data_IF_231523674678
#
_entry.id   IF_231523674678
#
_cell.length_a   1.000
_cell.length_b   1.000
_cell.length_c   1.000
_cell.angle_alpha   90.00
_cell.angle_beta   90.00
_cell.angle_gamma   90.00
#
_symmetry.space_group_name_H-M   'P 1'
#
loop_
_entity.id
_entity.type
_entity.pdbx_description
1 polymer ?
#
# COMPACT_ATOMS: atom_id res chain seq x y z
N UNK A 1 44.14 14.37 -13.05
CA UNK A 1 45.85 14.42 -12.56
C UNK A 1 45.23 14.48 -11.06
N UNK A 2 45.58 13.14 -10.61
CA UNK A 2 46.49 11.95 -11.33
C UNK A 2 45.00 10.38 -10.44
N UNK A 3 44.55 9.63 -11.07
CA UNK A 3 45.59 8.27 -11.71
C UNK A 3 45.62 7.30 -10.70
N UNK A 4 45.01 6.04 -10.29
CA UNK A 4 45.24 4.31 -10.14
C UNK A 4 45.41 4.46 -8.78
N UNK A 5 45.17 3.52 -7.95
CA UNK A 5 44.63 2.13 -8.69
C UNK A 5 43.87 0.89 -7.26
N UNK A 6 43.68 0.05 -7.78
CA UNK A 6 43.41 -1.18 -7.03
C UNK A 6 44.00 -1.13 -5.80
N UNK A 7 43.13 -1.98 -4.71
CA UNK A 7 42.71 -3.67 -5.03
C UNK A 7 41.40 -4.08 -3.95
N UNK A 8 40.25 -5.04 -3.97
CA UNK A 8 40.65 -6.05 -4.63
C UNK A 8 40.73 -7.29 -3.10
N UNK A 9 39.99 -7.61 -2.33
CA UNK A 9 40.06 -8.62 -1.09
C UNK A 9 39.11 -9.58 -1.59
N UNK A 10 39.74 -10.98 -1.78
CA UNK A 10 38.61 -12.42 -1.78
C UNK A 10 39.51 -13.03 -0.41
N UNK A 11 38.20 -13.28 -0.13
CA UNK A 11 37.97 -14.66 1.72
C UNK A 11 37.23 -15.42 0.65
N UNK A 12 37.60 -16.35 0.75
CA UNK A 12 36.30 -17.92 0.23
C UNK A 12 37.15 -18.95 0.16
N UNK A 13 36.44 -19.82 1.65
CA UNK A 13 36.28 -20.90 1.23
C UNK A 13 37.77 -22.86 1.23
N UNK A 14 37.89 -22.96 2.35
CA UNK A 14 37.96 -24.28 2.25
C UNK A 14 37.66 -25.65 3.18
N UNK A 15 37.35 -26.55 3.43
CA UNK A 15 37.19 -27.61 3.90
C UNK A 15 37.22 -27.54 5.83
N UNK A 16 36.60 -28.54 6.77
CA UNK A 16 35.66 -30.36 6.44
C UNK A 16 35.16 -30.59 6.97
N UNK A 17 33.93 -31.52 6.56
CA UNK A 17 33.49 -32.56 6.83
C UNK A 17 33.73 -32.95 8.32
N UNK A 18 32.81 -33.43 8.92
CA UNK A 18 32.66 -34.94 9.67
C UNK A 18 31.18 -34.75 10.45
N UNK A 19 30.38 -36.33 10.42
CA UNK A 19 29.31 -36.79 11.14
C UNK A 19 29.07 -37.06 12.07
N UNK A 20 27.29 -36.51 12.20
CA UNK A 20 26.46 -37.83 13.23
C UNK A 20 25.19 -37.32 13.93
N UNK A 21 24.23 -38.10 13.82
CA UNK A 21 23.50 -38.85 15.14
C UNK A 21 22.38 -37.99 15.35
N UNK A 22 21.20 -38.60 14.97
CA UNK A 22 20.06 -38.10 15.62
C UNK A 22 19.48 -37.41 16.48
N UNK A 23 18.30 -36.61 15.96
CA UNK A 23 17.50 -35.57 16.77
C UNK A 23 15.95 -36.18 16.49
N UNK A 24 15.45 -37.04 17.35
CA UNK A 24 14.02 -37.21 17.20
C UNK A 24 13.34 -36.07 16.13
N UNK A 25 12.08 -36.72 15.28
CA UNK A 25 11.36 -36.24 14.59
C UNK A 25 10.31 -35.66 15.95
N UNK A 26 10.34 -34.80 16.56
CA UNK A 26 8.91 -34.85 17.62
C UNK A 26 8.17 -34.00 16.45
N UNK A 27 6.99 -34.87 16.44
CA UNK A 27 5.66 -34.65 16.07
C UNK A 27 5.33 -33.70 17.29
N UNK A 28 5.40 -32.12 16.57
CA UNK A 28 4.63 -31.13 17.87
C UNK A 28 2.94 -31.51 17.56
N UNK A 29 2.55 -32.03 19.09
CA UNK A 29 1.54 -31.72 18.83
C UNK A 29 0.47 -30.22 18.70
N UNK A 30 0.89 -30.53 17.68
CA UNK A 30 -0.27 -28.76 17.04
C UNK A 30 -1.56 -29.02 17.96
N UNK A 31 -1.66 -28.07 18.81
CA UNK A 31 -2.66 -27.66 19.42
C UNK A 31 -4.17 -27.53 18.30
N UNK A 32 -4.56 -28.47 18.22
CA UNK A 32 -6.30 -28.03 17.26
C UNK A 32 -6.39 -26.85 17.33
N UNK A 33 -6.58 -26.19 16.25
CA UNK A 33 -6.93 -24.57 16.42
C UNK A 33 -8.36 -24.81 16.79
N UNK A 34 -8.58 -24.26 18.08
CA UNK A 34 -10.21 -24.44 18.61
C UNK A 34 -10.77 -23.25 17.61
N UNK A 35 -11.53 -23.71 16.89
CA UNK A 35 -12.68 -22.77 15.93
C UNK A 35 -13.54 -22.08 17.11
N UNK A 36 -12.95 -21.25 17.74
CA UNK A 36 -13.63 -20.12 18.54
C UNK A 36 -14.58 -19.74 17.11
N UNK A 37 -16.20 -19.94 16.93
CA UNK A 37 -16.75 -19.76 16.20
C UNK A 37 -17.46 -18.32 16.63
N UNK A 38 -16.87 -17.12 16.07
CA UNK A 38 -16.60 -15.82 16.17
C UNK A 38 -18.52 -15.41 16.33
N UNK A 39 -18.58 -15.45 18.03
CA UNK A 39 -20.13 -14.80 18.15
C UNK A 39 -20.05 -13.54 17.91
N UNK A 40 -20.63 -12.39 17.10
CA UNK A 40 -20.61 -11.11 16.39
C UNK A 40 -22.23 -10.77 17.15
N UNK A 41 -22.37 -10.08 18.41
CA UNK A 41 -23.77 -9.25 18.85
C UNK A 41 -23.94 -8.33 18.07
N UNK A 42 -25.54 -8.13 18.20
CA UNK A 42 -25.81 -7.60 17.02
C UNK A 42 -25.69 -5.90 17.14
N UNK A 43 -25.03 -5.67 16.00
CA UNK A 43 -24.53 -4.37 15.67
C UNK A 43 -23.04 -3.92 15.38
N UNK A 44 -22.10 -5.44 15.42
CA UNK A 44 -21.08 -5.40 15.25
C UNK A 44 -21.05 -5.86 13.77
N UNK A 45 -20.40 -5.65 13.46
CA UNK A 45 -20.34 -5.71 11.64
C UNK A 45 -18.80 -6.96 11.25
N UNK A 46 -18.76 -8.00 10.71
CA UNK A 46 -17.78 -8.31 10.61
C UNK A 46 -17.10 -8.02 9.02
N UNK A 47 -15.54 -7.65 9.05
CA UNK A 47 -14.79 -7.60 8.11
C UNK A 47 -14.18 -9.06 7.44
N UNK A 48 -13.43 -9.78 9.08
CA UNK A 48 -12.65 -11.09 8.45
C UNK A 48 -13.25 -12.17 9.50
N UNK A 49 -12.82 -13.64 9.57
CA UNK A 49 -13.13 -14.12 11.08
C UNK A 49 -13.21 -13.57 11.89
N UNK A 50 -11.82 -12.76 11.99
CA UNK A 50 -11.06 -12.41 13.37
C UNK A 50 -11.03 -10.83 13.79
N UNK A 51 -11.90 -10.24 12.40
CA UNK A 51 -11.92 -8.85 12.68
C UNK A 51 -13.00 -8.42 12.41
N UNK A 52 -13.97 -7.34 13.16
CA UNK A 52 -14.89 -6.59 13.11
C UNK A 52 -15.06 -5.32 13.58
N UNK A 53 -15.70 -4.52 13.28
CA UNK A 53 -15.97 -3.13 13.90
C UNK A 53 -17.64 -2.63 14.36
N UNK A 54 -17.38 -1.61 15.28
CA UNK A 54 -18.82 -1.79 15.86
C UNK A 54 -18.99 0.37 15.64
N UNK A 55 -19.98 0.64 15.13
CA UNK A 55 -20.30 2.38 15.00
C UNK A 55 -20.62 2.56 16.40
N UNK A 56 -20.38 3.15 17.59
CA UNK A 56 -20.92 4.28 18.70
C UNK A 56 -20.56 5.43 19.12
N UNK A 57 -21.56 6.41 19.10
CA UNK A 57 -21.69 7.64 19.93
C UNK A 57 -20.37 8.46 18.84
N UNK A 58 -21.14 7.80 16.94
CA UNK A 58 -19.75 8.85 16.32
C UNK A 58 -18.78 8.12 16.08
N UNK A 59 -17.99 6.97 17.13
CA UNK A 59 -16.75 6.54 16.69
C UNK A 59 -16.99 5.42 16.28
N UNK A 60 -15.63 4.93 15.52
CA UNK A 60 -15.84 3.45 15.12
C UNK A 60 -14.78 2.80 15.71
N UNK A 61 -15.15 1.73 16.71
CA UNK A 61 -14.12 0.77 16.99
C UNK A 61 -13.90 -0.19 16.30
N UNK A 62 -12.53 -0.96 16.24
CA UNK A 62 -12.60 -2.33 15.46
C UNK A 62 -11.80 -3.25 16.71
N UNK A 63 -12.56 -4.73 16.63
CA UNK A 63 -12.37 -5.75 17.14
C UNK A 63 -11.32 -6.50 16.54
N UNK A 64 -10.40 -7.12 17.40
CA UNK A 64 -9.90 -8.42 16.65
C UNK A 64 -10.32 -9.59 18.18
N UNK A 65 -10.73 -10.43 17.26
CA UNK A 65 -11.76 -11.34 18.08
C UNK A 65 -12.35 -10.31 19.13
N UNK A 66 -12.27 -11.03 20.62
CA UNK A 66 -13.10 -10.18 21.40
C UNK A 66 -12.37 -8.76 22.41
N UNK A 67 -11.09 -8.56 21.46
CA UNK A 67 -10.33 -7.17 22.25
C UNK A 67 -10.65 -6.12 21.08
N UNK A 68 -10.81 -4.65 21.65
CA UNK A 68 -10.79 -3.23 20.59
C UNK A 68 -9.75 -3.53 20.81
N UNK A 69 -8.78 -2.66 19.02
CA UNK A 69 -7.54 -2.47 18.82
C UNK A 69 -7.78 -0.97 18.57
N UNK A 70 -8.31 -0.68 17.59
CA UNK A 70 -8.36 0.76 17.32
C UNK A 70 -9.78 1.83 17.33
N UNK A 71 -9.86 2.71 17.33
CA UNK A 71 -11.09 3.09 17.85
C UNK A 71 -11.01 4.71 17.18
N UNK A 72 -11.22 5.44 16.74
CA UNK A 72 -11.40 6.74 15.78
C UNK A 72 -12.98 7.81 15.40
N UNK A 73 -12.98 8.52 15.29
CA UNK A 73 -13.86 9.71 14.95
C UNK A 73 -14.30 8.64 13.31
N UNK A 74 -15.61 8.79 13.39
CA UNK A 74 -16.15 8.30 12.18
C UNK A 74 -16.25 9.52 11.08
N UNK A 75 -15.74 10.64 11.23
CA UNK A 75 -15.27 11.85 10.15
C UNK A 75 -13.57 11.94 9.89
N UNK A 76 -12.87 10.96 10.72
CA UNK A 76 -11.59 10.66 10.12
C UNK A 76 -11.01 9.85 9.43
N UNK A 77 -11.52 10.09 7.88
CA UNK A 77 -10.91 9.81 6.73
C UNK A 77 -9.57 8.92 6.78
N UNK A 78 -8.83 10.03 7.17
CA UNK A 78 -7.02 9.66 7.65
C UNK A 78 -6.65 8.46 7.98
N UNK A 79 -7.37 8.81 9.55
CA UNK A 79 -7.10 7.55 10.24
C UNK A 79 -8.06 5.93 10.09
N UNK A 80 -8.99 6.22 9.49
CA UNK A 80 -9.32 5.22 8.74
C UNK A 80 -8.93 4.60 7.62
N UNK A 81 -8.23 5.69 6.71
CA UNK A 81 -7.19 4.89 6.09
C UNK A 81 -6.01 4.59 5.90
N UNK A 82 -5.63 4.42 7.44
CA UNK A 82 -4.34 4.50 7.96
C UNK A 82 -4.43 3.12 8.58
N UNK A 83 -5.30 2.89 9.79
CA UNK A 83 -6.26 1.51 10.09
C UNK A 83 -6.08 0.17 9.71
N UNK A 84 -7.25 1.03 8.36
CA UNK A 84 -7.50 -0.16 7.19
C UNK A 84 -6.51 -0.69 5.87
N UNK A 85 -5.25 0.55 6.04
CA UNK A 85 -3.82 -0.33 5.60
C UNK A 85 -3.46 -0.76 5.86
N UNK A 86 -2.98 -1.00 7.90
CA UNK A 86 -2.54 -1.51 8.62
C UNK A 86 -3.17 -3.01 9.13
N UNK A 87 -4.43 -3.33 9.13
CA UNK A 87 -4.82 -4.57 8.54
C UNK A 87 -4.59 -5.43 7.87
N UNK A 88 -4.99 -5.17 6.39
CA UNK A 88 -4.32 -5.77 5.15
C UNK A 88 -2.79 -5.37 5.26
N UNK A 89 -1.94 -4.72 5.80
CA UNK A 89 -0.37 -4.98 5.92
C UNK A 89 0.16 -6.25 7.39
N UNK A 90 -0.80 -6.61 7.70
CA UNK A 90 -0.40 -7.40 9.21
C UNK A 90 -1.24 -8.67 8.47
N UNK A 91 -2.26 -8.86 8.16
CA UNK A 91 -2.59 -10.00 7.29
C UNK A 91 -4.14 -10.44 7.59
N UNK A 92 -4.75 -9.51 8.98
CA UNK A 92 -5.96 -9.47 9.52
C UNK A 92 -7.17 -9.42 8.72
N UNK A 93 -7.01 -8.70 7.43
CA UNK A 93 -8.21 -8.45 6.72
C UNK A 93 -7.54 -8.74 4.97
N UNK A 94 -8.49 -9.03 4.24
CA UNK A 94 -7.90 -9.20 2.82
C UNK A 94 -8.53 -7.55 2.14
N UNK A 95 -8.15 -7.11 1.27
CA UNK A 95 -8.52 -5.79 0.36
C UNK A 95 -9.75 -5.99 -0.23
N UNK A 96 -10.05 -6.97 -0.77
CA UNK A 96 -11.62 -7.69 -1.29
C UNK A 96 -12.82 -7.39 0.16
N UNK A 97 -12.53 -7.75 1.25
CA UNK A 97 -13.15 -7.47 2.14
C UNK A 97 -13.60 -6.41 2.94
N UNK A 98 -12.76 -5.52 3.20
CA UNK A 98 -12.73 -4.59 3.32
C UNK A 98 -13.13 -3.58 1.94
N UNK A 99 -13.18 -3.52 0.91
CA UNK A 99 -13.84 -2.91 -0.10
C UNK A 99 -15.00 -3.45 -0.40
N UNK A 100 -15.59 -4.61 0.14
CA UNK A 100 -16.85 -4.72 0.00
C UNK A 100 -17.77 -3.71 1.56
N UNK A 101 -17.10 -4.35 2.31
CA UNK A 101 -17.73 -4.42 3.65
C UNK A 101 -17.96 -2.77 4.01
N UNK A 102 -16.84 -2.02 3.79
CA UNK A 102 -16.93 -0.59 3.63
C UNK A 102 -17.68 0.27 2.37
N UNK A 103 -18.08 -0.25 1.17
CA UNK A 103 -18.44 -0.07 -0.05
C UNK A 103 -17.30 0.59 -0.82
N UNK A 104 -16.20 0.43 -0.48
CA UNK A 104 -15.29 1.42 -0.57
C UNK A 104 -14.71 1.02 -1.91
N UNK A 105 -13.85 1.54 -3.08
CA UNK A 105 -13.69 1.10 -4.31
C UNK A 105 -12.27 0.28 -3.88
N UNK A 106 -11.89 -0.70 -4.58
CA UNK A 106 -10.91 -1.41 -3.59
C UNK A 106 -9.38 -0.68 -4.38
N UNK A 107 -9.18 -0.11 -5.18
CA UNK A 107 -8.36 0.60 -5.89
C UNK A 107 -7.89 1.84 -4.71
N UNK A 108 -9.08 2.34 -4.03
CA UNK A 108 -8.47 3.68 -2.88
C UNK A 108 -7.75 2.33 -1.66
N UNK A 109 -8.14 0.80 -1.43
CA UNK A 109 -7.85 0.48 -0.10
C UNK A 109 -6.68 -0.38 -1.19
N UNK A 110 -5.89 -0.49 -1.91
CA UNK A 110 -4.57 -0.78 -2.67
C UNK A 110 -3.63 0.22 -2.79
N UNK A 111 -4.01 1.43 -3.18
CA UNK A 111 -3.39 3.28 -2.53
C UNK A 111 -3.17 3.27 -1.15
N UNK A 112 -4.11 3.02 -0.13
CA UNK A 112 -3.66 3.22 1.02
C UNK A 112 -2.51 2.03 1.56
N UNK A 113 -2.87 1.17 1.12
CA UNK A 113 -1.74 -0.20 1.45
C UNK A 113 -0.80 0.24 1.08
N UNK A 114 -0.31 0.06 -0.58
CA UNK A 114 1.10 0.69 -0.82
C UNK A 114 1.54 2.18 0.02
N UNK A 115 0.64 3.10 0.48
CA UNK A 115 1.36 3.99 1.09
C UNK A 115 1.74 3.78 2.66
N UNK A 116 1.10 2.80 3.03
CA UNK A 116 1.39 2.32 4.33
C UNK A 116 2.72 1.59 4.25
N UNK A 117 3.15 0.80 3.68
CA UNK A 117 4.42 -0.01 3.21
C UNK A 117 5.39 0.55 2.53
N UNK A 118 5.31 2.42 2.13
CA UNK A 118 6.17 2.91 1.59
C UNK A 118 6.85 4.51 2.30
N UNK A 119 5.65 4.94 3.17
CA UNK A 119 5.50 6.36 4.32
C UNK A 119 5.27 5.31 5.70
N UNK A 120 4.68 4.71 6.06
CA UNK A 120 4.02 4.09 7.49
C UNK A 120 2.85 4.72 7.49
N UNK A 121 2.37 4.71 9.01
CA UNK A 121 1.30 5.89 9.43
C UNK A 121 1.51 7.14 9.22
N UNK A 122 2.93 7.62 8.79
CA UNK A 122 3.22 8.63 8.75
C UNK A 122 3.20 9.52 7.56
N UNK A 123 2.76 8.47 6.49
CA UNK A 123 2.13 9.23 5.49
C UNK A 123 0.96 9.19 4.83
N UNK A 124 -0.27 8.98 5.75
CA UNK A 124 -1.24 9.40 5.74
C UNK A 124 -1.48 10.87 6.42
N UNK A 125 -1.17 10.82 7.57
CA UNK A 125 -0.88 12.46 7.95
C UNK A 125 0.16 13.64 7.63
N UNK A 126 0.86 13.27 6.82
CA UNK A 126 1.54 13.82 6.24
C UNK A 126 0.92 14.84 5.16
N UNK A 127 0.58 16.32 4.90
CA UNK A 127 -0.08 17.34 4.28
C UNK A 127 0.57 17.11 2.22
N UNK A 128 -0.53 16.75 1.81
CA UNK A 128 -0.02 16.73 0.09
C UNK A 128 0.37 17.86 -0.26
N UNK A 129 1.68 17.96 -0.67
CA UNK A 129 2.55 18.74 -1.44
C UNK A 129 1.13 19.58 -2.64
N UNK A 130 0.84 20.21 -2.35
CA UNK A 130 0.21 20.99 -3.39
C UNK A 130 0.76 21.15 -4.98
N UNK A 131 0.12 20.80 -5.90
CA UNK A 131 0.39 20.88 -7.18
C UNK A 131 0.57 22.58 -7.44
N UNK A 132 1.82 22.84 -7.66
CA UNK A 132 2.55 24.08 -7.88
C UNK A 132 1.77 25.14 -8.77
N UNK A 133 1.50 26.33 -8.71
CA UNK A 133 0.76 27.37 -9.98
C UNK A 133 1.94 27.02 -11.01
N UNK A 134 0.82 26.96 -12.25
CA UNK A 134 1.54 26.74 -13.56
C UNK A 134 1.86 27.62 -14.26
N UNK A 135 3.28 28.31 -13.38
CA UNK A 135 3.66 29.13 -13.81
C UNK A 135 4.77 29.04 -15.53
N UNK A 136 3.83 29.86 -16.82
CA UNK A 136 4.39 29.78 -17.32
C UNK A 136 5.87 30.20 -17.96
N UNK A 137 6.95 29.29 -17.47
CA UNK A 137 8.23 29.45 -17.67
C UNK A 137 8.58 29.78 -18.77
N UNK A 138 9.75 30.51 -19.70
CA UNK A 138 10.11 30.89 -20.49
C UNK A 138 9.83 29.98 -21.64
N UNK A 139 10.71 28.57 -21.29
CA UNK A 139 10.48 27.25 -21.75
C UNK A 139 9.13 27.02 -22.37
N UNK A 140 8.30 26.98 -21.44
CA UNK A 140 6.85 26.33 -21.38
C UNK A 140 6.26 27.60 -22.54
N UNK A 141 6.76 28.93 -22.46
CA UNK A 141 6.13 29.90 -23.38
C UNK A 141 6.50 29.86 -24.73
N UNK A 142 8.03 29.64 -25.05
CA UNK A 142 8.55 29.11 -26.29
C UNK A 142 8.11 27.73 -27.02
N UNK A 143 7.57 26.90 -26.19
CA UNK A 143 6.70 25.45 -26.45
C UNK A 143 5.40 25.39 -26.76
N UNK A 144 4.82 26.45 -26.16
CA UNK A 144 3.52 27.27 -26.19
C UNK A 144 3.28 27.87 -27.61
N UNK A 145 3.93 28.96 -27.75
CA UNK A 145 4.25 29.61 -29.29
C UNK A 145 4.53 28.44 -30.65
N UNK A 146 5.51 27.80 -29.85
CA UNK A 146 6.24 26.61 -31.00
C UNK A 146 4.60 25.73 -31.27
N UNK A 147 3.99 25.02 -30.70
CA UNK A 147 2.68 24.04 -30.94
C UNK A 147 2.17 25.10 -31.82
N UNK A 148 1.40 26.36 -30.94
CA UNK A 148 0.44 27.00 -31.62
C UNK A 148 1.11 27.49 -33.21
N UNK A 149 2.10 28.10 -33.80
CA UNK A 149 2.54 28.08 -34.73
C UNK A 149 2.80 26.97 -35.97
N UNK A 150 2.84 25.71 -35.11
CA UNK A 150 2.92 24.06 -36.09
C UNK A 150 1.24 24.08 -36.06
N UNK A 151 0.50 24.39 -35.50
CA UNK A 151 -0.93 24.19 -35.68
C UNK A 151 -1.60 22.85 -34.58
N UNK A 152 -0.64 22.70 -33.57
CA UNK A 152 -0.70 21.53 -32.84
C UNK A 152 -2.01 22.21 -31.23
N UNK A 153 -3.11 21.84 -32.17
CA UNK A 153 -4.08 22.04 -31.04
C UNK A 153 -3.56 20.72 -30.06
N UNK A 154 -4.64 20.90 -28.55
CA UNK A 154 -4.27 20.20 -27.73
C UNK A 154 -5.45 18.44 -27.96
N UNK A 155 -4.48 17.55 -29.20
CA UNK A 155 -5.82 16.13 -29.15
C UNK A 155 -6.48 15.76 -28.26
N UNK A 156 -7.36 15.64 -27.97
CA UNK A 156 -8.14 14.79 -27.06
C UNK A 156 -7.69 13.40 -27.32
N UNK A 157 -7.06 13.05 -26.05
CA UNK A 157 -6.72 11.69 -26.24
C UNK A 157 -7.30 10.65 -26.29
N UNK A 158 -7.42 10.11 -27.57
CA UNK A 158 -7.32 8.34 -28.06
C UNK A 158 -6.40 8.05 -28.50
N UNK A 159 -6.25 7.12 -27.62
CA UNK A 159 -4.96 5.71 -27.80
C UNK A 159 -4.67 5.40 -28.95
N UNK A 160 -2.80 5.35 -29.13
CA UNK A 160 -2.52 5.16 -30.60
C UNK A 160 -1.28 5.75 -31.29
N UNK A 161 -0.15 5.50 -30.63
CA UNK A 161 0.62 5.98 -31.48
C UNK A 161 1.31 5.87 -32.93
N UNK A 162 0.73 6.33 -34.17
CA UNK A 162 0.71 6.37 -35.36
C UNK A 162 2.11 7.50 -35.99
N UNK A 163 2.97 7.31 -35.95
CA UNK A 163 4.24 8.22 -36.32
C UNK A 163 4.09 8.24 -37.95
N UNK A 164 3.09 9.23 -38.72
CA UNK A 164 3.15 9.54 -40.25
C UNK A 164 3.56 10.87 -40.57
N UNK A 165 4.68 11.22 -41.12
CA UNK A 165 5.17 12.93 -41.35
C UNK A 165 4.42 13.59 -43.04
N UNK A 166 3.48 13.93 -42.68
CA UNK A 166 2.75 14.58 -43.69
C UNK A 166 2.74 15.90 -43.52
N UNK A 167 3.51 16.74 -44.18
CA UNK A 167 3.26 18.24 -45.03
C UNK A 167 4.70 18.53 -45.75
N UNK A 168 4.60 18.77 -47.02
CA UNK A 168 5.12 19.17 -48.31
C UNK A 168 5.86 20.56 -48.18
#
# INVERSE_FOLDING_TARGET
MWRLDSEIIPFFVSLTLTLATFACPTERFEPMPQIQLPFFPEGVTQISDLLAFRVEDGRVAYFNGNMPVFIHDKDDIATFRMITAQFCVNGNAKQAEISAVFGIPKVTVKRAVKRYREEGPKGFYTPRKPRGAAVLTAEVGLRHRRCWTKGWRRRRWRGGWNSNPTLS
#
